data_IF_611401895836
#
_entry.id   IF_611401895836
#
_cell.length_a   1.000
_cell.length_b   1.000
_cell.length_c   1.000
_cell.angle_alpha   90.00
_cell.angle_beta   90.00
_cell.angle_gamma   90.00
#
_symmetry.space_group_name_H-M   'P 1'
#
loop_
_entity.id
_entity.type
_entity.pdbx_description
1 polymer ?
#
# COMPACT_ATOMS: atom_id res chain seq x y z
N UNK A 1 6.45 11.65 -16.47
CA UNK A 1 5.89 11.54 -15.22
C UNK A 1 4.98 10.96 -14.75
N UNK A 2 4.32 10.73 -13.33
CA UNK A 2 3.40 10.54 -12.91
C UNK A 2 3.17 11.18 -11.87
N UNK A 3 1.52 11.10 -12.40
CA UNK A 3 0.37 12.18 -12.14
C UNK A 3 0.30 11.85 -10.37
N UNK A 4 0.47 12.36 -9.12
CA UNK A 4 0.05 11.93 -8.08
C UNK A 4 -0.98 12.11 -7.66
N UNK A 5 -2.43 12.44 -7.16
CA UNK A 5 -3.48 11.94 -6.47
C UNK A 5 -3.20 12.45 -4.84
N UNK A 6 -3.84 13.28 -3.91
CA UNK A 6 -3.89 13.37 -2.93
C UNK A 6 -5.17 12.81 -2.13
N UNK A 7 -5.40 12.13 -1.28
CA UNK A 7 -6.55 11.45 -0.48
C UNK A 7 -7.96 12.35 -0.74
N UNK A 8 -7.69 13.63 -0.57
CA UNK A 8 -8.72 14.83 -0.39
C UNK A 8 -9.28 15.04 -1.76
N UNK A 9 -8.51 14.91 -2.36
CA UNK A 9 -8.59 15.50 -4.45
C UNK A 9 -9.59 14.11 -4.41
N UNK A 10 -9.07 12.93 -4.08
CA UNK A 10 -10.47 11.63 -4.47
C UNK A 10 -11.03 11.77 -3.92
N UNK A 11 -11.60 11.99 -2.46
CA UNK A 11 -12.90 12.32 -1.91
C UNK A 11 -13.53 13.98 -2.02
N UNK A 12 -13.04 14.59 -2.71
CA UNK A 12 -14.23 15.91 -3.65
C UNK A 12 -14.28 15.44 -4.47
N UNK A 13 -13.63 14.43 -5.74
CA UNK A 13 -13.95 13.79 -6.77
C UNK A 13 -15.66 13.23 -6.33
N UNK A 14 -15.49 12.19 -5.68
CA UNK A 14 -16.23 11.10 -5.05
C UNK A 14 -17.43 12.09 -4.86
N UNK A 15 -17.48 13.24 -3.65
CA UNK A 15 -18.25 14.11 -3.48
C UNK A 15 -19.20 14.62 -4.46
N UNK A 16 -18.55 14.87 -5.51
CA UNK A 16 -18.86 15.77 -6.81
C UNK A 16 -19.70 14.83 -7.80
N UNK A 17 -19.69 13.37 -7.83
CA UNK A 17 -20.00 12.85 -8.41
C UNK A 17 -21.41 12.24 -7.91
N UNK A 18 -21.26 12.09 -6.65
CA UNK A 18 -22.18 12.14 -5.95
C UNK A 18 -23.37 12.90 -5.37
N UNK A 19 -23.36 14.00 -5.59
CA UNK A 19 -23.92 15.42 -5.93
C UNK A 19 -25.13 15.58 -7.21
N UNK A 20 -23.96 14.87 -7.92
CA UNK A 20 -24.61 14.49 -9.52
C UNK A 20 -25.71 13.57 -9.69
N UNK A 21 -25.00 12.34 -9.27
CA UNK A 21 -26.22 11.41 -9.31
C UNK A 21 -27.49 11.23 -8.44
N UNK A 22 -26.92 12.48 -6.98
CA UNK A 22 -28.21 12.70 -6.39
C UNK A 22 -29.21 13.83 -7.05
N UNK A 23 -28.95 14.81 -7.60
CA UNK A 23 -29.69 15.93 -8.53
C UNK A 23 -30.52 15.07 -9.75
N UNK A 24 -29.77 13.89 -10.64
CA UNK A 24 -30.08 13.87 -11.40
C UNK A 24 -31.11 12.02 -11.09
N UNK A 25 -31.41 12.06 -9.91
CA UNK A 25 -32.19 10.71 -8.64
C UNK A 25 -31.79 9.55 -9.67
N UNK A 26 -30.90 9.21 -10.08
CA UNK A 26 -29.68 7.67 -10.53
C UNK A 26 -28.74 7.09 -9.62
N UNK A 27 -29.00 5.82 -10.15
CA UNK A 27 -27.84 5.34 -9.36
C UNK A 27 -26.59 5.64 -9.39
N UNK A 28 -25.00 5.23 -8.51
CA UNK A 28 -23.97 5.57 -9.21
C UNK A 28 -23.54 4.43 -8.90
N UNK A 29 -22.71 4.11 -10.05
CA UNK A 29 -21.03 2.87 -9.78
C UNK A 29 -19.62 3.91 -10.16
N UNK A 30 -19.11 3.74 -8.98
CA UNK A 30 -17.87 4.40 -9.06
C UNK A 30 -16.48 3.64 -9.37
N UNK A 31 -15.53 3.69 -10.13
CA UNK A 31 -14.48 2.89 -10.26
C UNK A 31 -13.52 3.89 -9.54
N UNK A 32 -12.17 3.51 -8.84
CA UNK A 32 -11.60 3.90 -8.34
C UNK A 32 -10.13 2.92 -8.65
N UNK A 33 -9.58 3.50 -9.66
CA UNK A 33 -8.28 3.25 -10.26
C UNK A 33 -6.97 3.34 -9.66
N UNK A 34 -7.09 3.46 -8.82
CA UNK A 34 -5.69 3.86 -8.03
C UNK A 34 -5.29 3.16 -6.70
N UNK A 35 -4.41 3.43 -6.24
CA UNK A 35 -4.13 2.84 -4.84
C UNK A 35 -2.55 3.19 -4.16
N UNK A 36 -2.24 2.34 -2.70
CA UNK A 36 -1.33 3.01 -2.40
C UNK A 36 -0.75 2.00 -1.63
N UNK A 37 0.61 1.78 -1.28
CA UNK A 37 0.68 0.40 -0.17
C UNK A 37 1.51 1.60 1.09
N UNK A 38 0.51 3.00 1.74
CA UNK A 38 0.64 3.76 2.41
C UNK A 38 -0.17 3.60 3.33
N UNK A 39 0.10 3.05 4.93
CA UNK A 39 -0.94 3.29 5.64
C UNK A 39 -0.93 1.89 5.96
N UNK A 40 -2.04 1.62 7.44
CA UNK A 40 -1.80 0.56 8.35
C UNK A 40 -2.17 -0.90 7.36
N UNK A 41 -3.21 -0.87 6.61
CA UNK A 41 -3.49 -1.85 5.68
C UNK A 41 -4.76 -2.81 6.42
N UNK A 42 -5.63 -1.65 7.19
CA UNK A 42 -6.57 -2.32 8.01
C UNK A 42 -7.97 -1.90 7.50
N UNK A 43 -8.19 -1.05 6.56
CA UNK A 43 -9.42 -0.28 6.05
C UNK A 43 -9.63 0.82 6.80
N UNK A 44 -8.32 0.95 7.72
CA UNK A 44 -9.31 2.61 8.38
C UNK A 44 -8.86 4.07 8.19
N UNK A 45 -8.31 4.13 6.50
CA UNK A 45 -7.69 5.50 6.51
C UNK A 45 -9.10 6.36 6.21
N UNK A 46 -8.60 7.48 5.91
CA UNK A 46 -9.93 8.77 5.71
C UNK A 46 -10.54 8.10 4.14
N UNK A 47 -10.09 8.02 3.32
CA UNK A 47 -10.61 7.43 1.80
C UNK A 47 -11.49 6.41 2.53
N UNK A 48 -10.90 5.30 3.06
CA UNK A 48 -11.92 4.23 3.12
C UNK A 48 -13.03 4.01 3.88
N UNK A 49 -12.88 5.17 4.97
CA UNK A 49 -14.11 5.44 6.04
C UNK A 49 -15.21 5.88 5.11
N UNK A 50 -14.53 7.18 4.21
CA UNK A 50 -15.45 7.82 3.11
C UNK A 50 -16.15 6.62 2.44
N UNK A 51 -15.35 5.81 1.80
CA UNK A 51 -15.92 4.93 0.48
C UNK A 51 -17.21 4.19 1.60
N UNK A 52 -16.74 2.91 2.61
CA UNK A 52 -17.44 2.51 3.49
C UNK A 52 -19.16 3.22 3.64
N UNK A 53 -18.76 4.79 3.96
CA UNK A 53 -20.12 5.47 4.30
C UNK A 53 -21.09 5.67 3.07
N UNK A 54 -20.48 5.52 1.65
CA UNK A 54 -20.99 5.74 0.35
C UNK A 54 -21.57 3.95 -0.02
N UNK A 55 -21.18 3.19 0.19
CA UNK A 55 -20.94 2.13 -0.38
C UNK A 55 -22.24 1.26 0.63
N UNK A 56 -22.49 1.90 1.77
CA UNK A 56 -23.77 1.13 2.72
C UNK A 56 -25.20 1.68 1.81
N UNK A 57 -25.10 2.69 1.15
CA UNK A 57 -26.41 2.67 0.15
C UNK A 57 -26.32 1.45 -1.10
N UNK A 58 -27.47 1.63 -0.72
CA UNK A 58 -28.03 0.39 -1.72
C UNK A 58 -27.86 0.82 -3.79
N UNK A 59 -27.97 2.19 -3.59
CA UNK A 59 -27.88 2.89 -5.01
C UNK A 59 -26.56 3.23 -5.34
N UNK A 60 -25.42 2.53 -4.50
CA UNK A 60 -24.00 3.20 -4.87
C UNK A 60 -23.36 1.71 -4.71
N UNK A 61 -22.63 1.86 -5.90
CA UNK A 61 -21.36 0.50 -5.79
C UNK A 61 -20.10 1.20 -6.17
N UNK A 62 -19.07 0.89 -5.33
CA UNK A 62 -17.70 1.25 -5.23
C UNK A 62 -17.13 0.26 -5.87
N UNK A 63 -16.21 -0.07 -6.71
CA UNK A 63 -15.02 -0.59 -7.34
C UNK A 63 -13.76 -0.29 -7.14
N UNK A 64 -13.13 -1.09 -6.34
CA UNK A 64 -11.59 -1.00 -6.49
C UNK A 64 -10.51 -1.85 -7.00
N UNK A 65 -9.56 -1.49 -7.53
CA UNK A 65 -8.68 -2.88 -7.51
C UNK A 65 -7.89 -3.28 -6.02
N UNK A 66 -7.44 -4.76 -6.46
CA UNK A 66 -6.51 -5.27 -5.56
C UNK A 66 -4.91 -4.62 -5.36
N UNK A 67 -4.32 -3.76 -6.39
CA UNK A 67 -3.12 -3.60 -6.91
C UNK A 67 -2.19 -4.58 -7.59
N UNK A 68 -1.18 -4.49 -7.51
CA UNK A 68 -0.34 -5.25 -8.44
C UNK A 68 0.95 -4.74 -7.92
N UNK A 69 1.03 -5.33 -7.02
CA UNK A 69 2.10 -5.55 -5.97
C UNK A 69 2.53 -7.12 -5.38
N UNK A 70 1.75 -8.17 -5.31
CA UNK A 70 2.25 -8.89 -5.40
C UNK A 70 3.19 -9.87 -5.44
N UNK A 71 4.32 -9.48 -6.29
CA UNK A 71 5.37 -9.47 -6.88
C UNK A 71 6.55 -8.87 -6.36
N UNK A 72 6.23 -7.60 -6.34
CA UNK A 72 7.13 -6.31 -6.26
C UNK A 72 7.73 -6.65 -4.85
N UNK A 73 7.84 -7.15 -4.23
CA UNK A 73 8.80 -7.43 -3.04
C UNK A 73 8.97 -6.34 -2.07
N UNK A 74 7.82 -5.62 -2.42
CA UNK A 74 7.44 -4.10 -1.53
C UNK A 74 7.10 -4.71 -0.03
N UNK A 75 7.29 -5.80 0.47
CA UNK A 75 6.22 -5.89 1.29
C UNK A 75 6.96 -7.10 2.23
N UNK A 76 7.06 -6.91 3.57
CA UNK A 76 8.12 -7.50 4.37
C UNK A 76 7.09 -8.00 5.49
N UNK A 77 6.87 -9.31 6.53
CA UNK A 77 5.99 -9.29 7.19
C UNK A 77 7.15 -10.07 8.16
N UNK A 78 7.32 -10.25 9.32
CA UNK A 78 7.47 -11.01 10.66
C UNK A 78 6.67 -10.94 11.50
N UNK A 79 6.50 -12.56 12.25
CA UNK A 79 5.26 -12.83 13.32
C UNK A 79 6.95 -13.33 14.06
N UNK A 80 6.36 -12.91 15.40
CA UNK A 80 7.39 -13.13 16.49
C UNK A 80 6.57 -14.23 17.16
N UNK A 81 7.53 -15.43 17.71
CA UNK A 81 7.27 -16.58 18.97
C UNK A 81 7.62 -16.09 19.97
N UNK A 82 7.21 -16.92 21.01
CA UNK A 82 7.25 -16.27 22.40
C UNK A 82 8.89 -16.27 23.03
N UNK A 83 9.72 -16.80 22.60
CA UNK A 83 11.08 -16.57 22.37
C UNK A 83 11.67 -15.74 21.53
N UNK A 84 11.24 -15.00 20.77
CA UNK A 84 11.52 -14.71 19.36
C UNK A 84 11.58 -13.12 19.35
N UNK A 85 12.87 -12.52 19.91
CA UNK A 85 12.65 -11.11 19.76
C UNK A 85 13.57 -9.58 19.10
N UNK A 86 14.31 -10.64 18.41
CA UNK A 86 14.60 -9.78 17.37
C UNK A 86 14.58 -10.07 15.79
N UNK A 87 14.77 -9.05 15.08
CA UNK A 87 15.28 -9.47 13.43
C UNK A 87 15.48 -8.50 12.66
N UNK A 88 16.35 -8.88 11.49
CA UNK A 88 17.09 -8.06 10.73
C UNK A 88 16.36 -8.05 9.38
N UNK A 89 15.63 -7.05 8.94
CA UNK A 89 15.33 -6.50 7.68
C UNK A 89 16.10 -6.33 6.73
N UNK A 90 16.78 -7.01 5.68
CA UNK A 90 17.44 -6.29 4.71
C UNK A 90 16.67 -5.52 3.29
N UNK A 91 17.36 -4.06 3.18
CA UNK A 91 16.65 -4.10 2.00
C UNK A 91 17.76 -3.34 1.37
N UNK A 92 17.42 -3.84 0.08
CA UNK A 92 18.17 -3.24 -1.12
C UNK A 92 17.91 -2.02 -1.40
N UNK A 93 18.64 -0.91 -1.67
CA UNK A 93 18.21 0.34 -2.32
C UNK A 93 18.99 0.32 -3.95
N UNK A 94 17.92 0.81 -4.91
CA UNK A 94 18.54 1.24 -5.97
C UNK A 94 19.60 2.73 -6.24
N UNK A 95 20.00 2.91 -7.40
CA UNK A 95 20.81 3.75 -7.49
C UNK A 95 19.69 5.32 -7.59
N UNK A 96 18.44 4.49 -8.63
CA UNK A 96 17.99 5.52 -8.80
C UNK A 96 17.18 5.99 -7.30
N UNK A 97 17.08 6.06 -6.19
CA UNK A 97 16.33 6.29 -4.91
C UNK A 97 17.75 7.51 -4.70
N UNK A 98 18.74 7.54 -4.97
CA UNK A 98 19.90 8.42 -4.17
C UNK A 98 19.41 9.70 -4.51
N UNK A 99 18.75 10.39 -5.88
CA UNK A 99 18.17 11.33 -6.06
C UNK A 99 16.52 12.06 -5.85
N UNK A 100 15.79 10.77 -5.61
CA UNK A 100 14.41 10.89 -5.29
C UNK A 100 14.21 10.91 -4.15
N UNK A 101 15.07 9.94 -3.07
CA UNK A 101 14.48 9.69 -1.75
C UNK A 101 13.09 8.67 -2.03
N UNK A 102 12.92 7.90 -0.75
CA UNK A 102 11.94 7.32 -0.84
C UNK A 102 11.32 7.41 0.78
N UNK A 103 9.86 6.92 1.06
CA UNK A 103 9.94 6.71 2.26
C UNK A 103 9.18 5.34 2.30
N UNK A 104 9.21 4.99 3.48
CA UNK A 104 8.43 3.29 4.08
C UNK A 104 7.84 3.66 5.35
N UNK A 105 7.10 2.48 5.78
CA UNK A 105 6.16 2.31 6.92
C UNK A 105 6.48 1.11 7.55
N UNK A 106 6.76 1.22 8.76
CA UNK A 106 6.59 -0.06 9.73
C UNK A 106 6.05 -0.09 10.42
N UNK A 107 4.98 -0.80 10.52
CA UNK A 107 3.74 -1.08 11.39
C UNK A 107 3.59 -2.21 12.01
N UNK A 108 3.47 -2.08 13.55
CA UNK A 108 3.94 -3.21 14.35
C UNK A 108 3.12 -3.51 15.59
N UNK A 109 2.00 -4.31 15.34
CA UNK A 109 0.75 -4.87 16.24
C UNK A 109 0.54 -4.52 17.36
N UNK A 110 -0.07 -4.22 18.27
CA UNK A 110 -0.30 -3.63 19.40
C UNK A 110 -0.81 -5.17 20.44
N UNK A 111 -0.32 -5.44 21.76
CA UNK A 111 0.38 -4.12 22.69
C UNK A 111 1.86 -4.63 21.92
N UNK A 112 2.18 -5.05 21.15
CA UNK A 112 4.19 -4.49 20.59
C UNK A 112 4.67 -3.52 21.32
N UNK A 113 5.49 -3.70 21.49
CA UNK A 113 6.73 -2.61 21.46
C UNK A 113 8.42 -2.36 21.05
N UNK A 114 8.31 -1.98 20.02
CA UNK A 114 9.15 -2.10 18.80
C UNK A 114 10.86 -0.89 19.16
N UNK A 115 11.86 -1.71 18.97
CA UNK A 115 12.81 -0.70 18.97
C UNK A 115 13.42 -1.07 17.34
N UNK A 116 14.27 0.33 17.08
CA UNK A 116 14.93 -0.27 15.69
C UNK A 116 16.26 1.01 15.50
N UNK A 117 17.18 0.28 14.81
CA UNK A 117 18.14 0.38 14.66
C UNK A 117 18.73 0.48 13.07
N UNK A 118 18.93 1.66 12.27
CA UNK A 118 18.92 1.68 10.77
C UNK A 118 20.23 1.85 11.04
N UNK A 119 20.80 0.62 9.86
CA UNK A 119 21.93 0.51 9.81
C UNK A 119 22.22 0.92 8.11
N UNK A 120 23.53 1.81 7.68
CA UNK A 120 23.48 2.19 6.54
C UNK A 120 24.54 0.79 5.81
N UNK A 121 24.32 0.87 4.42
CA UNK A 121 25.43 -0.25 3.64
C UNK A 121 26.86 -0.21 3.83
N UNK A 122 27.50 0.86 4.54
CA UNK A 122 28.79 0.84 5.08
C UNK A 122 28.95 0.05 6.71
N UNK A 123 27.63 0.19 7.20
CA UNK A 123 28.11 -0.46 8.88
C UNK A 123 27.81 0.68 9.89
N UNK A 124 27.91 1.38 9.26
CA UNK A 124 27.08 2.79 10.07
C UNK A 124 25.59 2.09 10.61
N UNK A 125 25.85 2.59 12.20
CA UNK A 125 24.22 2.14 12.65
C UNK A 125 23.57 3.51 14.18
N UNK A 126 22.27 4.02 13.30
CA UNK A 126 21.45 5.09 14.58
C UNK A 126 20.48 4.16 15.00
N UNK A 127 20.00 4.87 16.04
CA UNK A 127 18.90 4.25 16.92
C UNK A 127 17.90 4.96 16.61
N UNK A 128 16.97 4.79 16.54
CA UNK A 128 15.48 5.44 16.53
C UNK A 128 15.08 5.75 17.46
N UNK A 129 15.03 7.11 18.36
CA UNK A 129 15.15 7.35 20.21
C UNK A 129 13.24 7.15 20.01
N UNK A 130 12.99 6.49 20.94
CA UNK A 130 11.65 6.29 21.03
C UNK A 130 11.09 7.54 22.33
N UNK A 131 12.01 8.45 23.04
CA UNK A 131 11.72 9.47 23.48
C UNK A 131 11.51 10.70 23.14
N UNK A 132 11.53 10.39 21.47
CA UNK A 132 11.45 11.66 20.81
C UNK A 132 9.75 11.71 19.95
N UNK A 133 8.90 10.78 20.78
CA UNK A 133 7.64 10.41 20.17
C UNK A 133 7.02 11.71 19.87
N UNK A 134 6.23 11.38 18.48
CA UNK A 134 5.49 12.32 17.80
C UNK A 134 6.40 13.39 16.94
N UNK A 135 7.25 13.26 17.31
CA UNK A 135 8.25 14.32 16.43
C UNK A 135 9.16 13.90 15.44
N UNK A 136 9.59 14.43 14.44
CA UNK A 136 10.79 14.43 13.38
C UNK A 136 11.80 13.90 13.84
N UNK A 137 12.46 12.90 13.56
CA UNK A 137 13.86 12.84 14.23
C UNK A 137 14.52 12.31 13.18
N UNK A 138 16.32 13.47 12.83
CA UNK A 138 16.96 12.90 11.73
C UNK A 138 18.19 12.35 12.08
N UNK A 139 18.57 11.21 11.71
CA UNK A 139 19.82 10.27 11.66
C UNK A 139 20.10 11.06 10.51
N UNK A 140 21.39 10.87 10.66
CA UNK A 140 22.56 11.72 9.86
C UNK A 140 23.33 10.62 9.82
N UNK A 141 23.75 9.93 8.63
CA UNK A 141 25.03 8.72 8.51
C UNK A 141 25.95 9.60 7.89
N UNK A 142 27.18 9.80 8.19
CA UNK A 142 28.43 10.42 8.27
C UNK A 142 29.21 9.35 7.08
N UNK A 143 29.39 8.38 6.80
CA UNK A 143 29.79 7.44 5.77
C UNK A 143 29.38 7.47 4.47
N UNK A 144 28.05 7.75 4.32
CA UNK A 144 27.32 7.75 3.04
C UNK A 144 26.27 9.09 2.49
N UNK A 145 26.29 9.97 3.33
CA UNK A 145 25.71 11.43 2.98
C UNK A 145 24.75 11.34 3.32
N UNK A 146 23.57 10.35 3.67
CA UNK A 146 22.41 9.91 3.78
C UNK A 146 21.61 10.53 5.37
N UNK A 147 20.56 11.04 5.22
CA UNK A 147 19.82 11.95 6.11
C UNK A 147 18.51 10.63 5.77
N UNK A 148 18.15 10.07 7.09
CA UNK A 148 16.68 9.55 7.10
C UNK A 148 15.94 10.63 8.52
N UNK A 149 15.05 11.16 7.96
CA UNK A 149 13.80 11.33 8.88
C UNK A 149 12.86 10.35 9.26
N UNK A 150 13.16 10.86 10.63
CA UNK A 150 11.96 9.25 10.95
C UNK A 150 10.95 10.01 12.13
N UNK A 151 10.00 9.40 11.78
CA UNK A 151 8.47 9.51 13.01
C UNK A 151 8.35 8.85 13.77
N UNK A 152 8.55 8.32 15.25
CA UNK A 152 7.85 7.22 16.09
C UNK A 152 6.91 7.66 16.75
N UNK A 153 5.85 6.89 16.31
CA UNK A 153 4.40 7.38 16.85
C UNK A 153 4.17 5.29 17.81
N UNK A 154 3.82 5.74 19.17
CA UNK A 154 4.32 4.13 20.02
C UNK A 154 2.75 3.84 19.51
N UNK A 155 1.62 4.60 19.30
CA UNK A 155 0.54 4.33 19.20
C UNK A 155 -0.41 5.25 18.68
N UNK A 156 -0.08 4.70 17.26
CA UNK A 156 -1.70 5.56 16.22
C UNK A 156 -2.80 5.37 16.84
N UNK A 157 -3.15 6.96 16.16
CA UNK A 157 -4.66 7.16 16.95
C UNK A 157 -6.08 6.07 16.32
N UNK A 158 -5.92 5.69 14.96
CA UNK A 158 -7.01 4.69 14.52
C UNK A 158 -7.37 3.15 15.14
N UNK A 159 -5.60 2.94 15.05
CA UNK A 159 -5.30 1.53 15.34
C UNK A 159 -4.47 0.80 16.59
N UNK A 160 -4.56 1.66 16.92
CA UNK A 160 -3.64 1.21 18.36
C UNK A 160 -2.29 0.85 18.16
N UNK A 161 -1.90 0.83 16.69
CA UNK A 161 -0.85 0.19 16.66
C UNK A 161 0.24 1.18 16.52
N UNK A 162 1.88 0.59 17.09
CA UNK A 162 2.98 1.56 16.64
C UNK A 162 3.36 1.21 14.80
N UNK A 163 3.65 2.87 14.36
CA UNK A 163 3.90 3.12 13.41
C UNK A 163 5.30 4.28 13.29
N UNK A 164 6.38 3.40 12.38
CA UNK A 164 7.53 3.72 12.30
C UNK A 164 7.39 4.65 11.00
N UNK A 165 7.60 5.94 10.90
CA UNK A 165 7.41 6.42 9.01
C UNK A 165 8.75 7.11 9.19
N UNK A 166 9.47 6.58 8.39
CA UNK A 166 10.86 6.64 7.37
C UNK A 166 10.91 7.42 6.04
N UNK A 167 11.29 8.26 5.96
CA UNK A 167 11.78 8.62 5.03
C UNK A 167 13.40 9.39 4.67
N UNK A 168 13.77 8.03 3.66
CA UNK A 168 15.69 8.82 3.08
C UNK A 168 15.59 9.68 2.02
N UNK A 169 16.77 10.53 2.26
CA UNK A 169 16.93 11.44 1.53
C UNK A 169 18.30 11.26 1.00
N UNK A 170 18.26 11.26 -0.08
CA UNK A 170 19.81 11.00 -1.04
C UNK A 170 20.45 9.66 -0.32
N UNK A 171 19.33 8.31 -0.45
CA UNK A 171 19.89 7.49 0.12
C UNK A 171 21.09 6.62 -0.54
N UNK A 172 22.52 5.99 0.19
CA UNK A 172 23.25 5.50 -0.68
C UNK A 172 22.81 4.33 -1.58
N UNK A 173 22.91 4.11 -2.48
CA UNK A 173 22.50 2.34 -3.15
C UNK A 173 23.36 1.18 -2.00
N UNK A 174 22.62 -0.33 -2.15
CA UNK A 174 23.14 -1.24 -1.81
C UNK A 174 22.34 -1.63 -0.41
N UNK A 175 22.60 -2.46 0.37
CA UNK A 175 21.90 -3.12 1.39
C UNK A 175 21.70 -2.33 3.03
N UNK A 176 20.57 -1.48 3.02
CA UNK A 176 20.33 -1.16 4.03
C UNK A 176 19.63 -2.16 5.39
N UNK A 177 19.69 -1.82 6.08
CA UNK A 177 19.08 -2.87 7.79
C UNK A 177 18.29 -2.46 8.46
N UNK A 178 17.06 -2.86 8.82
CA UNK A 178 16.16 -2.28 9.66
C UNK A 178 16.55 -3.35 11.32
N UNK A 179 17.08 -3.54 12.13
CA UNK A 179 17.26 -3.99 13.03
C UNK A 179 16.09 -3.99 14.24
N UNK A 180 15.04 -4.69 14.35
CA UNK A 180 13.52 -4.78 15.03
C UNK A 180 14.09 -5.39 16.25
N UNK A 181 13.65 -4.63 17.43
CA UNK A 181 13.99 -5.68 18.91
C UNK A 181 12.33 -5.60 19.71
N UNK A 182 12.00 -6.49 19.60
CA UNK A 182 10.26 -6.70 20.31
C UNK A 182 11.24 -6.93 21.79
N UNK A 183 10.34 -5.72 23.14
CA UNK A 183 10.54 -5.89 24.27
C UNK A 183 9.64 -6.43 25.24
N UNK A 184 8.35 -6.83 24.60
CA UNK A 184 7.76 -7.59 25.07
C UNK A 184 7.34 -9.02 24.70
N UNK A 185 7.59 -9.70 25.31
CA UNK A 185 7.74 -11.17 25.08
C UNK A 185 6.52 -11.61 24.48
N UNK A 186 6.08 -12.01 22.96
CA UNK A 186 4.62 -12.52 22.92
C UNK A 186 4.81 -13.29 21.49
N UNK A 187 3.47 -13.04 21.13
CA UNK A 187 2.99 -13.00 19.80
C UNK A 187 2.77 -11.99 19.04
N UNK A 188 3.76 -10.90 19.03
CA UNK A 188 3.78 -9.72 18.23
C UNK A 188 3.93 -9.89 16.71
N UNK A 189 3.59 -9.00 15.82
CA UNK A 189 3.81 -8.87 14.35
C UNK A 189 3.93 -7.48 13.71
N UNK A 190 5.19 -7.65 12.89
CA UNK A 190 5.56 -6.36 12.41
C UNK A 190 4.72 -6.36 10.86
N UNK A 191 4.52 -5.21 9.90
CA UNK A 191 4.69 -5.17 8.80
C UNK A 191 5.95 -4.12 8.47
N UNK A 192 6.43 -3.63 7.10
CA UNK A 192 6.63 -2.88 6.48
C UNK A 192 6.49 -2.57 5.22
N UNK A 193 6.24 -1.67 4.50
CA UNK A 193 6.21 -1.15 2.85
C UNK A 193 6.34 -0.47 2.77
N UNK A 194 6.68 -0.55 1.61
CA UNK A 194 7.30 0.26 0.20
C UNK A 194 6.36 1.55 -0.69
N UNK A 195 6.79 2.06 -1.13
CA UNK A 195 5.35 2.49 -2.28
C UNK A 195 5.56 1.29 -3.32
N UNK A 196 3.83 1.86 -3.81
CA UNK A 196 3.58 1.11 -4.81
C UNK A 196 5.12 1.31 -6.32
N UNK A 197 4.41 0.46 -7.03
CA UNK A 197 5.53 0.11 -8.16
C UNK A 197 5.29 1.78 -9.35
N UNK A 198 6.20 2.03 -9.97
CA UNK A 198 6.24 3.67 -10.16
C UNK A 198 6.71 4.49 -9.21
N UNK A 199 6.41 4.53 -8.34
CA UNK A 199 7.07 5.69 -7.37
C UNK A 199 8.44 5.03 -6.43
N UNK A 200 8.51 3.79 -6.82
CA UNK A 200 9.91 3.57 -6.42
C UNK A 200 10.32 2.71 -7.10
N UNK A 201 11.83 2.70 -7.82
CA UNK A 201 12.90 1.64 -8.34
C UNK A 201 12.51 0.58 -8.06
N UNK A 202 11.93 -0.70 -9.29
CA UNK A 202 12.15 -1.74 -9.51
C UNK A 202 13.53 -2.38 -8.61
N UNK A 203 14.90 -1.88 -8.79
CA UNK A 203 15.90 -2.11 -8.03
C UNK A 203 15.80 -2.11 -6.16
N UNK A 204 14.83 -1.42 -5.83
CA UNK A 204 14.64 -0.76 -4.59
C UNK A 204 13.28 -1.71 -3.58
N UNK A 205 13.78 -3.03 -3.00
CA UNK A 205 13.18 -4.04 -2.02
C UNK A 205 13.46 -5.15 -1.45
N UNK A 206 12.91 -5.72 -0.41
CA UNK A 206 13.59 -6.47 0.72
C UNK A 206 13.54 -7.59 -0.10
N UNK A 207 14.96 -8.32 0.72
CA UNK A 207 15.53 -9.46 -0.02
C UNK A 207 14.80 -10.80 0.69
N UNK A 208 14.15 -10.28 1.57
CA UNK A 208 13.15 -11.45 2.23
C UNK A 208 11.63 -11.10 2.09
N UNK A 209 10.76 -10.87 1.00
CA UNK A 209 9.46 -10.27 1.26
C UNK A 209 8.35 -11.12 1.30
N UNK A 210 7.26 -10.75 2.01
CA UNK A 210 6.34 -11.39 2.10
C UNK A 210 5.87 -10.96 0.71
N UNK A 211 4.94 -11.94 -0.07
CA UNK A 211 3.17 -11.66 -1.19
C UNK A 211 2.46 -11.37 -0.64
N UNK A 212 1.90 -11.85 0.27
CA UNK A 212 0.71 -11.55 1.10
C UNK A 212 0.71 -10.49 1.69
N UNK A 213 -0.61 -9.95 1.71
CA UNK A 213 -0.71 -8.20 3.00
C UNK A 213 -0.09 -7.48 1.78
N UNK A 214 -0.33 -7.78 0.31
CA UNK A 214 -0.06 -6.75 -0.90
C UNK A 214 -1.14 -5.91 -1.50
N UNK A 215 -2.36 -5.94 -1.14
CA UNK A 215 -3.62 -5.39 -1.31
C UNK A 215 -3.32 -3.76 -0.56
N UNK A 216 -3.52 -3.46 -1.72
CA UNK A 216 -3.15 -1.58 -1.92
C UNK A 216 -4.40 -0.83 -1.01
N UNK A 217 -4.38 -0.17 -0.33
CA UNK A 217 -5.73 0.93 -0.49
C UNK A 217 -5.92 1.98 -1.54
N UNK A 218 -7.29 1.91 -1.61
CA UNK A 218 -8.38 1.96 -0.26
C UNK A 218 -8.83 0.38 -1.13
N UNK A 219 -8.46 -0.67 -1.56
CA UNK A 219 -9.11 -2.12 -1.50
C UNK A 219 -8.53 -3.10 -0.48
N UNK A 220 -8.32 -2.59 0.74
CA UNK A 220 -8.38 -2.95 1.93
C UNK A 220 -9.83 -2.46 2.60
N UNK A 221 -10.72 -1.80 2.27
CA UNK A 221 -11.96 -1.17 2.57
C UNK A 221 -12.83 -2.22 2.77
N UNK A 222 -13.56 -2.79 3.80
CA UNK A 222 -14.72 -3.34 4.04
C UNK A 222 -15.80 -3.76 2.60
N UNK A 223 -16.17 -2.32 2.66
CA UNK A 223 -17.69 -2.61 2.03
C UNK A 223 -17.47 -2.11 0.69
N UNK A 224 -16.09 -1.85 -0.29
CA UNK A 224 -16.04 -1.71 -1.15
C UNK A 224 -15.69 -3.03 -1.52
N UNK A 225 -16.46 -2.99 -3.28
CA UNK A 225 -15.87 -4.58 -4.07
C UNK A 225 -14.18 -4.48 -4.59
N UNK A 226 -13.62 -4.90 -3.94
CA UNK A 226 -12.03 -5.22 -4.06
C UNK A 226 -11.96 -6.63 -5.17
N UNK A 227 -11.26 -5.81 -5.93
CA UNK A 227 -11.24 -6.85 -7.12
C UNK A 227 -9.85 -7.11 -8.05
N UNK A 228 -9.45 -8.38 -7.85
CA UNK A 228 -8.45 -9.15 -8.88
C UNK A 228 -8.20 -9.45 -10.01
N UNK A 229 -7.30 -9.62 -10.83
CA UNK A 229 -7.23 -9.68 -12.09
C UNK A 229 -7.14 -11.39 -12.41
N UNK A 230 -7.95 -11.92 -13.29
CA UNK A 230 -7.03 -12.91 -14.25
C UNK A 230 -7.35 -12.77 -15.64
N UNK A 231 -6.43 -14.10 -16.25
CA UNK A 231 -6.27 -14.03 -17.57
C UNK A 231 -7.78 -14.65 -18.20
N UNK A 232 -8.63 -14.20 -19.08
CA UNK A 232 -10.01 -14.06 -19.74
C UNK A 232 -9.88 -15.85 -20.76
N UNK A 233 -8.79 -16.21 -21.30
CA UNK A 233 -8.14 -16.88 -22.04
C UNK A 233 -8.42 -18.60 -21.34
N UNK A 234 -7.21 -18.52 -20.27
CA UNK A 234 -7.24 -19.85 -19.92
C UNK A 234 -7.22 -19.61 -18.51
N UNK A 235 -7.99 -18.35 -17.89
CA UNK A 235 -8.37 -18.34 -16.19
C UNK A 235 -7.34 -18.52 -15.34
N UNK A 236 -6.23 -18.43 -15.76
CA UNK A 236 -5.41 -18.22 -15.11
C UNK A 236 -4.82 -16.67 -14.48
N UNK A 237 -4.61 -16.86 -13.01
CA UNK A 237 -4.24 -15.34 -12.21
C UNK A 237 -3.53 -14.63 -12.64
N UNK A 238 -3.80 -13.69 -12.27
CA UNK A 238 -2.49 -12.37 -12.34
C UNK A 238 -1.67 -12.81 -11.51
N UNK A 239 -0.67 -13.25 -12.12
CA UNK A 239 0.71 -13.06 -11.38
C UNK A 239 1.10 -11.91 -9.77
N UNK A 240 0.70 -10.84 -10.78
CA UNK A 240 1.67 -9.33 -10.00
C UNK A 240 0.10 -8.73 -9.35
N UNK A 241 -1.05 -9.53 -9.41
CA UNK A 241 -2.08 -8.82 -8.31
C UNK A 241 -1.88 -8.67 -6.81
N UNK A 242 -2.17 -7.98 -5.94
CA UNK A 242 -1.98 -8.09 -4.74
C UNK A 242 -3.15 -8.82 -4.52
N UNK A 243 -2.09 -9.73 -3.07
CA UNK A 243 -2.78 -10.83 -2.42
C UNK A 243 -3.05 -10.41 -1.24
N UNK A 244 -4.55 -10.65 -0.69
CA UNK A 244 -4.55 -10.45 0.52
C UNK A 244 -4.61 -11.66 1.78
N UNK A 245 -4.81 -11.37 2.86
CA UNK A 245 -5.76 -10.12 3.79
C UNK A 245 -5.62 -8.92 3.84
N UNK A 246 -6.21 -7.94 4.43
CA UNK A 246 -6.24 -6.91 4.98
C UNK A 246 -5.25 -7.37 6.63
N UNK A 247 -4.78 -6.34 6.63
CA UNK A 247 -4.38 -6.30 7.91
C UNK A 247 -4.85 -6.72 8.89
N UNK A 248 -5.82 -6.71 9.09
CA UNK A 248 -6.91 -7.59 10.01
C UNK A 248 -7.29 -8.48 10.10
N UNK A 249 -6.48 -9.58 8.79
CA UNK A 249 -7.21 -10.44 8.31
C UNK A 249 -8.57 -10.48 7.90
N UNK A 250 -9.01 -9.61 7.41
CA UNK A 250 -10.30 -9.78 6.26
C UNK A 250 -9.73 -9.99 5.16
N UNK A 251 -11.13 -11.17 4.65
CA UNK A 251 -10.50 -11.77 3.45
C UNK A 251 -10.71 -10.37 2.07
N UNK A 252 -9.92 -10.17 1.64
CA UNK A 252 -9.54 -9.43 0.47
C UNK A 252 -8.55 -10.15 -0.62
N UNK A 253 -8.95 -9.67 -1.44
CA UNK A 253 -10.20 -9.48 -3.06
C UNK A 253 -11.50 -10.29 -2.88
N UNK A 254 -12.22 -9.29 -2.93
CA UNK A 254 -13.56 -10.40 -2.57
C UNK A 254 -13.59 -11.24 -3.79
N UNK A 255 -13.00 -10.93 -5.17
CA UNK A 255 -12.97 -11.61 -6.26
C UNK A 255 -12.53 -11.39 -7.23
N UNK A 256 -12.77 -12.03 -8.61
CA UNK A 256 -11.56 -11.43 -9.63
C UNK A 256 -12.51 -11.46 -10.98
N UNK A 257 -12.02 -10.30 -11.91
CA UNK A 257 -12.79 -10.29 -13.00
C UNK A 257 -11.43 -10.21 -14.21
N UNK A 258 -11.78 -10.24 -14.95
CA UNK A 258 -10.43 -9.98 -16.70
C UNK A 258 -9.96 -9.14 -16.40
N UNK A 259 -8.50 -9.11 -16.27
CA UNK A 259 -7.67 -7.71 -15.93
C UNK A 259 -6.32 -8.09 -16.97
N UNK A 260 -6.25 -8.80 -17.46
CA UNK A 260 -4.58 -9.14 -18.37
C UNK A 260 -5.44 -9.37 -19.43
N UNK A 261 -4.63 -8.61 -21.09
CA UNK A 261 -4.31 -8.68 -22.13
C UNK A 261 -5.73 -8.13 -22.36
N UNK A 262 -6.89 -7.08 -21.77
CA UNK A 262 -7.94 -5.90 -22.02
C UNK A 262 -7.58 -4.87 -23.02
N UNK A 263 -8.37 -4.95 -23.93
CA UNK A 263 -8.07 -3.76 -25.06
C UNK A 263 -8.89 -3.03 -24.52
N UNK A 264 -8.25 -1.88 -24.28
CA UNK A 264 -8.38 -0.01 -23.26
C UNK A 264 -8.62 0.63 -24.78
N UNK A 265 -9.32 1.66 -24.96
CA UNK A 265 -8.79 3.14 -25.29
C UNK A 265 -7.59 3.52 -25.15
N UNK A 266 -6.80 4.13 -26.15
CA UNK A 266 -5.37 4.51 -26.44
C UNK A 266 -5.46 5.92 -26.38
N UNK A 267 -4.20 6.17 -25.44
CA UNK A 267 -4.12 8.13 -25.58
C UNK A 267 -3.22 8.25 -26.97
N UNK A 268 -2.17 7.39 -26.83
CA UNK A 268 -1.51 7.59 -28.32
C UNK A 268 -1.90 7.90 -29.13
N UNK A 269 -1.06 8.76 -29.93
CA UNK A 269 -1.51 9.08 -31.45
C UNK A 269 -1.19 7.57 -32.33
N UNK A 270 -2.46 7.60 -32.94
CA UNK A 270 -2.82 6.58 -34.02
C UNK A 270 -3.11 5.16 -33.81
N UNK A 271 -3.26 4.88 -32.37
CA UNK A 271 -4.09 4.02 -31.88
C UNK A 271 -5.65 4.13 -30.92
N UNK A 272 -6.48 3.64 -31.94
CA UNK A 272 -8.13 3.82 -31.25
C UNK A 272 -7.77 2.98 -30.07
N UNK A 273 -7.32 1.51 -29.96
CA UNK A 273 -6.93 0.68 -28.41
C UNK A 273 -5.70 -0.20 -28.39
N UNK A 274 -5.54 -0.08 -27.54
CA UNK A 274 -4.43 -0.83 -27.06
C UNK A 274 -4.35 -1.86 -25.66
N UNK A 275 -3.59 -3.23 -25.81
CA UNK A 275 -3.73 -3.59 -24.55
C UNK A 275 -2.85 -3.69 -23.40
N UNK A 276 -3.86 -3.72 -22.30
CA UNK A 276 -3.37 -3.51 -20.73
C UNK A 276 -3.85 -4.63 -19.89
N UNK A 277 -2.96 -4.52 -18.60
CA UNK A 277 -3.00 -5.67 -17.84
C UNK A 277 -2.93 -4.93 -16.42
N UNK A 278 -3.76 -5.29 -15.78
CA UNK A 278 -3.38 -4.70 -14.15
C UNK A 278 -5.23 -4.79 -13.70
N UNK A 279 -4.81 -5.14 -12.40
CA UNK A 279 -6.11 -5.04 -11.50
C UNK A 279 -7.27 -4.00 -11.80
N UNK A 280 -6.67 -2.82 -11.54
CA UNK A 280 -7.47 -1.72 -12.39
C UNK A 280 -8.52 -1.66 -13.43
N UNK A 281 -8.16 -2.84 -14.34
CA UNK A 281 -8.59 -2.96 -15.66
C UNK A 281 -10.29 -4.09 -15.21
N UNK A 282 -9.72 -4.95 -14.40
CA UNK A 282 -10.58 -5.50 -13.72
C UNK A 282 -11.62 -4.89 -12.83
N UNK A 283 -11.40 -3.70 -12.41
CA UNK A 283 -12.14 -3.29 -11.54
C UNK A 283 -13.08 -2.10 -12.04
N UNK A 284 -12.72 -1.44 -13.22
CA UNK A 284 -13.39 -0.97 -14.30
C UNK A 284 -14.11 -1.96 -14.94
N UNK A 285 -14.07 -3.09 -15.13
CA UNK A 285 -15.27 -4.23 -16.04
C UNK A 285 -16.18 -4.25 -14.48
N UNK A 286 -16.00 -4.45 -13.25
CA UNK A 286 -16.78 -4.84 -12.34
C UNK A 286 -17.80 -3.22 -12.01
N UNK A 287 -16.97 -2.45 -12.31
CA UNK A 287 -18.04 -1.40 -11.94
C UNK A 287 -19.10 -1.38 -13.26
N UNK A 288 -18.38 -1.70 -14.54
CA UNK A 288 -19.75 -1.52 -15.60
C UNK A 288 -20.71 -2.69 -15.34
N UNK A 289 -20.35 -3.27 -14.91
CA UNK A 289 -21.15 -4.64 -14.70
C UNK A 289 -22.36 -4.00 -13.34
N UNK A 290 -21.52 -3.24 -12.50
CA UNK A 290 -22.67 -2.86 -11.55
C UNK A 290 -23.80 -2.09 -11.92
N UNK A 291 -23.37 -0.89 -12.82
CA UNK A 291 -24.34 -0.05 -13.59
C UNK A 291 -25.06 -0.52 -14.31
N UNK A 292 -24.89 -1.54 -14.97
CA UNK A 292 -25.90 -2.70 -16.01
C UNK A 292 -26.98 -3.41 -14.95
N UNK A 293 -26.58 -3.64 -13.27
CA UNK A 293 -27.51 -4.65 -12.41
C UNK A 293 -28.33 -3.24 -12.09
N UNK A 294 -28.03 -1.93 -12.13
CA UNK A 294 -28.91 -0.69 -11.35
C UNK A 294 -30.14 -0.66 -12.59
N UNK A 295 -30.30 -1.04 -13.93
CA UNK A 295 -31.14 -0.72 -14.54
C UNK A 295 -32.15 -1.54 -14.50
#
# INVERSE_FOLDING_TARGET
DIDIFQEDDIMLAISYVLFIAQEQQMPLSICIGLGTSMGAHQGEGPLNEYINSIAAFTQNAVSVPAGNEGTARHHYLREFGPNDTEDTVELRVGDRESTRGFMTEFWGDSPGSYYMTIQSPTGEKLSVSTALKNRTQELSFVFVETKVLVNYVPIERRTGNTLIFIRFQHPASGIWKFLVEEKIPGKSRFHIWLPVRGMISDETYFLQSSPDYTVTAPGDTEDAMTVTAYQHRDNSLFIQAGRGYNAENIVKPDFAAPGVGILKASIGPGEEFAPATGTSLAAAQTAGIAALLFE
#
